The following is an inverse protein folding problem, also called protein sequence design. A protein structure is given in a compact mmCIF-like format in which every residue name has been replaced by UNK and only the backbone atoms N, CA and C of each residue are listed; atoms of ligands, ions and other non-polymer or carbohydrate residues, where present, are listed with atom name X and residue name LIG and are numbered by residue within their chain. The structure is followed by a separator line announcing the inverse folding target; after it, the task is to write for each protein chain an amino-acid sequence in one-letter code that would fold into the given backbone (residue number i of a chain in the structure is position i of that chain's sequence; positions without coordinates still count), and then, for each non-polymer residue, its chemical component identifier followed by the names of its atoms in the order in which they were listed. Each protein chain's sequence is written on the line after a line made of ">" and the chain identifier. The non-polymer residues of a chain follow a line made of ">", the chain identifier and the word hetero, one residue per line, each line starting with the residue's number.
data_IF_326288014164
#
_entry.id   IF_326288014164
#
_cell.length_a   1.000
_cell.length_b   1.000
_cell.length_c   1.000
_cell.angle_alpha   90.00
_cell.angle_beta   90.00
_cell.angle_gamma   90.00
#
_symmetry.space_group_name_H-M   'P 1'
#
loop_
_entity.id
_entity.type
_entity.pdbx_description
1 polymer ?
#
# COMPACT_ATOMS: atom_id res chain seq x y z
N UNK A 1 -10.24 12.92 -11.59
CA UNK A 1 -9.58 11.65 -12.45
C UNK A 1 -10.26 11.20 -13.65
N UNK A 2 -11.21 12.16 -13.78
CA UNK A 2 -11.98 11.83 -15.09
C UNK A 2 -11.05 12.33 -16.56
N UNK A 3 -10.48 13.43 -16.36
CA UNK A 3 -9.36 13.99 -17.48
C UNK A 3 -8.09 13.61 -17.59
N UNK A 4 -7.86 12.48 -16.78
CA UNK A 4 -6.49 12.16 -16.84
C UNK A 4 -5.87 11.32 -17.89
N UNK A 5 -5.02 11.20 -18.54
CA UNK A 5 -4.46 10.21 -18.90
C UNK A 5 -4.23 9.17 -18.48
N UNK A 6 -4.31 7.71 -19.03
CA UNK A 6 -4.40 6.43 -18.44
C UNK A 6 -2.39 6.96 -17.72
N UNK A 7 -1.36 6.86 -18.73
CA UNK A 7 -0.47 7.32 -18.11
C UNK A 7 -0.33 7.88 -16.56
N UNK A 8 -0.93 9.41 -16.51
CA UNK A 8 -1.07 9.77 -15.22
C UNK A 8 -1.90 9.33 -14.16
N UNK A 9 -2.91 8.55 -14.77
CA UNK A 9 -3.77 7.68 -13.51
C UNK A 9 -2.63 6.92 -12.61
N UNK A 10 -1.88 6.36 -13.57
CA UNK A 10 -0.37 5.63 -13.37
C UNK A 10 0.40 5.67 -12.46
N UNK A 11 1.18 6.70 -12.79
CA UNK A 11 1.62 7.60 -11.87
C UNK A 11 1.56 7.66 -10.59
N UNK A 12 0.05 8.65 -10.50
CA UNK A 12 -0.96 8.80 -9.19
C UNK A 12 -0.98 7.86 -8.75
N UNK A 13 -1.70 6.60 -9.22
CA UNK A 13 -2.35 5.69 -8.57
C UNK A 13 -1.33 5.02 -7.98
N UNK A 14 -0.17 4.43 -8.31
CA UNK A 14 0.86 2.82 -8.40
C UNK A 14 2.17 3.91 -8.12
N UNK A 15 3.22 3.32 -6.76
CA UNK A 15 4.30 3.80 -6.39
C UNK A 15 5.05 2.01 -6.93
N UNK A 16 5.87 2.05 -7.64
CA UNK A 16 6.95 1.19 -8.29
C UNK A 16 7.77 0.96 -7.02
N UNK A 17 8.17 1.90 -6.33
CA UNK A 17 9.07 1.51 -5.32
C UNK A 17 8.23 1.05 -4.16
N UNK A 18 6.88 1.52 -3.85
CA UNK A 18 6.16 0.97 -2.84
C UNK A 18 5.97 -1.07 -3.05
N UNK A 19 5.90 -1.22 -4.60
CA UNK A 19 5.42 -2.22 -5.31
C UNK A 19 7.04 -3.58 -4.91
N UNK A 20 7.93 -3.12 -4.75
CA UNK A 20 8.91 -3.70 -4.55
C UNK A 20 9.50 -3.88 -3.46
N UNK A 21 9.72 -3.05 -2.65
CA UNK A 21 10.54 -2.89 -0.98
C UNK A 21 9.50 -2.81 0.12
N UNK A 22 7.87 -2.55 -0.37
CA UNK A 22 7.14 -3.17 0.72
C UNK A 22 6.96 -1.78 1.44
N UNK A 23 7.15 -2.30 2.31
CA UNK A 23 7.08 -1.97 4.08
C UNK A 23 7.82 -0.94 4.71
N UNK A 24 9.42 -1.17 4.05
CA UNK A 24 10.52 -0.65 4.04
C UNK A 24 10.66 0.55 3.36
N UNK A 25 10.12 0.78 2.36
CA UNK A 25 9.91 1.97 1.49
C UNK A 25 9.05 2.93 2.49
N UNK A 26 7.59 2.40 2.90
CA UNK A 26 7.01 3.25 3.60
C UNK A 26 7.98 4.20 5.13
N UNK A 27 8.72 2.99 5.52
CA UNK A 27 9.35 3.57 6.83
C UNK A 27 10.55 5.06 5.90
N UNK A 28 11.12 4.83 4.89
CA UNK A 28 11.50 5.90 4.65
C UNK A 28 10.85 6.99 4.07
N UNK A 29 9.97 6.79 3.92
CA UNK A 29 8.73 8.02 3.63
C UNK A 29 8.11 8.66 5.27
N UNK A 30 8.49 8.20 6.44
CA UNK A 30 7.97 8.53 7.35
C UNK A 30 6.63 8.14 7.64
N UNK A 31 6.11 6.98 6.98
CA UNK A 31 4.69 6.58 6.99
C UNK A 31 4.27 5.06 8.11
N UNK A 32 5.11 5.34 8.99
CA UNK A 32 5.19 3.99 9.84
C UNK A 32 3.87 3.44 10.19
N UNK A 33 3.11 4.42 10.58
CA UNK A 33 1.75 3.87 11.35
C UNK A 33 0.95 3.08 10.37
N UNK A 34 0.61 3.95 9.25
CA UNK A 34 0.12 2.99 7.61
C UNK A 34 1.10 1.83 7.72
N UNK A 35 2.89 1.84 7.70
CA UNK A 35 3.35 0.61 7.12
C UNK A 35 2.91 -0.39 8.08
N UNK A 36 3.14 -0.23 9.31
CA UNK A 36 2.45 -1.21 10.26
C UNK A 36 1.06 -1.23 10.55
N UNK A 37 0.11 -0.72 9.92
CA UNK A 37 -1.21 -1.70 9.85
C UNK A 37 -1.34 -2.32 8.43
N UNK A 38 -0.86 -2.09 7.73
CA UNK A 38 -0.41 -2.77 6.25
C UNK A 38 -0.06 -4.52 6.60
N UNK A 39 1.24 -4.36 7.44
CA UNK A 39 2.05 -5.30 8.05
C UNK A 39 1.37 -6.37 8.89
N UNK A 40 0.58 -5.49 9.73
CA UNK A 40 -0.30 -6.47 10.95
C UNK A 40 -1.21 -6.85 10.00
N UNK A 41 -1.79 -6.76 8.81
CA UNK A 41 -3.09 -7.21 8.23
C UNK A 41 -2.58 -8.15 7.04
N UNK A 42 -1.35 -8.54 6.60
CA UNK A 42 -0.88 -9.24 5.98
C UNK A 42 -0.31 -10.32 6.67
N UNK A 43 0.43 -10.19 8.07
CA UNK A 43 1.07 -11.77 8.50
C UNK A 43 -0.60 -12.37 9.26
N UNK A 44 -2.22 -11.37 9.61
CA UNK A 44 -3.24 -12.32 9.95
C UNK A 44 -3.44 -13.13 8.56
N UNK A 45 -3.70 -12.28 7.57
CA UNK A 45 -4.15 -12.85 6.40
C UNK A 45 -2.97 -14.00 6.36
N UNK A 46 -1.58 -14.33 6.56
CA UNK A 46 -0.77 -15.12 6.00
C UNK A 46 -0.74 -16.52 6.84
N UNK A 47 -0.93 -15.56 8.21
CA UNK A 47 -1.60 -16.82 9.45
C UNK A 47 -2.61 -17.97 8.78
N UNK A 48 -3.58 -16.98 8.82
CA UNK A 48 -4.84 -17.20 8.78
C UNK A 48 -5.17 -18.42 7.47
N UNK A 49 -4.65 -18.11 6.23
CA UNK A 49 -4.91 -18.53 4.53
C UNK A 49 -3.54 -18.70 4.07
N UNK A 50 -2.07 -18.70 4.75
CA UNK A 50 -0.96 -19.17 3.79
C UNK A 50 -0.75 -20.15 4.18
N UNK A 51 -1.47 -20.92 5.15
CA UNK A 51 -0.93 -22.31 5.14
C UNK A 51 -1.57 -23.56 4.15
N UNK A 52 -3.04 -22.94 3.45
CA UNK A 52 -4.02 -23.86 3.23
C UNK A 52 -3.36 -23.88 1.35
N UNK A 53 -2.25 -23.04 0.99
CA UNK A 53 -1.56 -23.75 -0.33
C UNK A 53 -0.45 -23.07 -0.20
N UNK A 54 0.63 -22.94 -1.31
CA UNK A 54 1.47 -22.35 -1.55
C UNK A 54 1.38 -21.14 -2.56
N UNK A 55 0.28 -21.59 -3.42
CA UNK A 55 -0.48 -20.59 -4.65
C UNK A 55 -1.36 -19.17 -3.94
N UNK A 56 -1.95 -19.53 -2.77
CA UNK A 56 -2.96 -18.93 -1.72
C UNK A 56 -1.91 -17.64 -0.90
N UNK A 57 -0.70 -18.26 -0.59
CA UNK A 57 0.37 -17.33 0.33
C UNK A 57 1.18 -16.62 -0.87
N UNK A 58 1.47 -17.37 -1.91
CA UNK A 58 1.82 -16.51 -3.08
C UNK A 58 0.84 -15.35 -3.52
N UNK A 59 0.12 -15.53 -3.77
CA UNK A 59 -1.14 -14.53 -4.07
C UNK A 59 -1.64 -13.40 -3.13
N UNK A 60 -1.46 -13.68 -1.89
CA UNK A 60 -1.73 -13.16 -0.67
C UNK A 60 -0.12 -12.15 -0.86
N UNK A 61 0.76 -12.66 -0.78
CA UNK A 61 2.17 -11.99 -1.29
C UNK A 61 1.74 -10.78 -2.26
N UNK A 62 1.36 -11.29 -3.44
CA UNK A 62 1.28 -10.49 -4.66
C UNK A 62 0.02 -8.77 -4.21
N UNK A 63 -0.74 -9.48 -4.07
CA UNK A 63 -1.67 -8.33 -3.92
C UNK A 63 -1.29 -7.49 -2.65
N UNK A 64 -0.31 -7.64 -1.25
CA UNK A 64 -0.20 -6.62 -0.93
C UNK A 64 0.90 -6.31 -1.25
N UNK A 65 1.76 -6.37 -1.95
CA UNK A 65 3.06 -5.55 -2.94
C UNK A 65 1.84 -4.75 -3.42
N UNK A 66 1.27 -5.12 -4.44
CA UNK A 66 -0.17 -4.19 -5.26
C UNK A 66 -0.49 -3.20 -4.24
N UNK A 67 -1.35 -3.48 -3.18
CA UNK A 67 -2.01 -2.48 -1.96
C UNK A 67 -0.94 -1.80 -1.65
N UNK A 68 0.43 -2.09 -0.94
CA UNK A 68 1.29 -1.02 -0.91
C UNK A 68 1.65 -0.06 -2.05
N UNK A 69 2.14 -0.67 -3.22
CA UNK A 69 2.27 0.21 -4.33
C UNK A 69 0.89 1.09 -4.19
N UNK A 70 -0.25 0.85 -4.43
CA UNK A 70 -1.76 1.93 -4.43
C UNK A 70 -1.64 2.72 -3.47
N UNK A 71 -1.40 3.03 -1.83
CA UNK A 71 -1.08 3.56 -1.19
C UNK A 71 -0.40 4.24 -0.94
N UNK A 72 1.04 4.21 -1.36
CA UNK A 72 2.36 5.43 -0.89
C UNK A 72 2.11 6.10 -1.42
N UNK A 73 1.62 6.40 -2.54
CA UNK A 73 1.77 8.03 -3.15
C UNK A 73 0.83 9.01 -2.72
N UNK A 74 -0.79 8.23 -2.55
CA UNK A 74 -1.68 8.70 -1.56
C UNK A 74 -1.57 9.22 0.02
N UNK A 75 -0.85 8.62 0.19
CA UNK A 75 -0.60 8.25 2.15
C UNK A 75 0.98 9.70 2.10
N UNK A 76 1.34 9.49 1.08
CA UNK A 76 2.67 10.15 1.19
C UNK A 76 1.44 11.75 1.29
N UNK A 77 1.13 11.57 0.57
CA UNK A 77 0.48 13.09 0.03
C UNK A 77 -0.22 13.66 0.90
N UNK A 78 -1.29 13.06 1.24
CA UNK A 78 -1.67 13.19 2.67
C UNK A 78 -1.24 13.54 3.67
N UNK A 79 -0.12 13.00 4.17
CA UNK A 79 0.91 13.42 5.31
C UNK A 79 1.65 14.79 4.94
N UNK A 80 2.34 15.31 3.74
CA UNK A 80 2.79 16.17 3.55
C UNK A 80 2.12 17.95 3.29
N UNK A 81 0.47 17.47 2.77
CA UNK A 81 -0.52 18.47 2.24
C UNK A 81 -1.15 18.61 3.58
N UNK A 82 -1.82 17.36 4.43
CA UNK A 82 -2.79 17.70 5.58
C UNK A 82 -2.11 17.49 6.61
N UNK A 83 -1.23 17.06 7.29
CA UNK A 83 -0.49 16.38 8.14
C UNK A 83 -0.41 15.13 8.81
N UNK A 84 -1.54 14.52 7.78
CA UNK A 84 -2.49 13.56 8.43
C UNK A 84 -1.33 12.12 8.20
N UNK A 85 -1.43 11.70 9.38
CA UNK A 85 -0.10 10.71 9.82
C UNK A 85 -1.11 9.61 10.89
N UNK A 86 -2.54 9.65 10.14
CA UNK A 86 -3.45 8.25 11.07
C UNK A 86 -2.91 6.57 10.82
N UNK A 87 -3.51 5.70 11.42
CA UNK A 87 -3.08 4.21 11.16
C UNK A 87 -4.20 3.56 9.95
N UNK A 88 -4.65 4.39 8.96
CA UNK A 88 -5.59 3.83 8.04
C UNK A 88 -4.92 3.86 6.93
N UNK A 89 -4.10 2.75 6.27
CA UNK A 89 -3.56 2.78 4.87
C UNK A 89 -4.29 3.44 3.60
N UNK A 90 -5.73 2.99 3.95
CA UNK A 90 -6.66 3.31 2.88
C UNK A 90 -7.42 4.61 2.76
N UNK A 91 -6.70 6.01 4.09
CA UNK A 91 -7.20 7.50 3.74
C UNK A 91 -7.06 8.10 2.25
N UNK A 92 -8.49 8.44 2.04
CA UNK A 92 -8.88 9.16 1.37
C UNK A 92 -8.54 8.92 -0.47
N UNK A 93 -7.92 7.42 -0.56
CA UNK A 93 -8.39 6.68 -1.50
C UNK A 93 -9.62 6.71 -2.26
N UNK A 94 -9.36 6.81 -3.58
CA UNK A 94 -10.87 6.98 -4.80
C UNK A 94 -10.68 6.20 -5.46
N UNK A 95 -11.02 4.64 -5.46
CA UNK A 95 -11.14 3.65 -6.33
C UNK A 95 -12.02 4.36 -8.09
#
# INVERSE_FOLDING_TARGET
>A
MKQLSLKQKLLININWYAICFGFIYFFILGLWRKALSLLGGILVLAFTLGTISDGLANGIGIAFSLLAGMTANYAYYLKETKGSNGWNPFEGMRW
#
